data_IF_040288249154
#
_entry.id   IF_040288249154
#
_cell.length_a   1.000
_cell.length_b   1.000
_cell.length_c   1.000
_cell.angle_alpha   90.00
_cell.angle_beta   90.00
_cell.angle_gamma   90.00
#
_symmetry.space_group_name_H-M   'P 1'
#
loop_
_entity.id
_entity.type
_entity.pdbx_description
1 polymer ?
#
# COMPACT_ATOMS: atom_id res chain seq x y z
N UNK A 1 -13.16 -21.72 10.79
CA UNK A 1 -12.37 -20.79 11.87
C UNK A 1 -13.96 -20.11 11.72
N UNK A 2 -14.03 -19.64 13.43
CA UNK A 2 -15.61 -18.84 13.45
C UNK A 2 -15.26 -17.27 13.27
N UNK A 3 -15.85 -16.51 12.87
CA UNK A 3 -15.13 -15.14 11.86
C UNK A 3 -16.42 -14.15 12.04
N UNK A 4 -15.77 -13.33 13.31
CA UNK A 4 -16.91 -12.36 13.81
C UNK A 4 -16.93 -10.99 12.27
N UNK A 5 -18.22 -11.26 11.57
CA UNK A 5 -18.12 -10.12 10.97
C UNK A 5 -19.53 -9.85 10.81
N UNK A 6 -20.01 -8.93 10.14
CA UNK A 6 -21.70 -8.36 10.06
C UNK A 6 -21.92 -8.35 8.36
N UNK A 7 -21.58 -7.89 7.52
CA UNK A 7 -22.05 -8.19 6.12
C UNK A 7 -20.66 -8.40 5.45
N UNK A 8 -19.96 -9.14 4.93
CA UNK A 8 -18.52 -9.31 4.63
C UNK A 8 -18.38 -7.97 2.88
N UNK A 9 -19.45 -7.60 2.44
CA UNK A 9 -19.58 -6.92 1.46
C UNK A 9 -19.37 -5.45 2.29
N UNK A 10 -19.31 -5.09 3.47
CA UNK A 10 -18.98 -3.78 4.17
C UNK A 10 -17.54 -3.95 4.93
N UNK A 11 -17.48 -5.18 5.17
CA UNK A 11 -16.04 -5.17 6.13
C UNK A 11 -15.17 -3.69 5.63
N UNK A 12 -14.69 -3.65 4.44
CA UNK A 12 -13.49 -2.79 4.29
C UNK A 12 -13.84 -1.49 4.68
N UNK A 13 -15.49 -0.64 4.54
CA UNK A 13 -15.99 0.46 4.97
C UNK A 13 -16.27 0.62 6.46
N UNK A 14 -16.63 -0.76 6.77
CA UNK A 14 -16.98 -0.88 8.84
C UNK A 14 -15.32 -0.73 8.91
N UNK A 15 -14.31 -1.18 8.73
CA UNK A 15 -12.92 -1.17 9.40
C UNK A 15 -12.55 0.19 9.53
N UNK A 16 -12.51 0.66 8.55
CA UNK A 16 -12.05 2.41 7.92
C UNK A 16 -12.95 3.33 9.24
N UNK A 17 -14.25 3.02 9.32
CA UNK A 17 -15.30 3.90 10.00
C UNK A 17 -14.91 3.74 11.57
N UNK A 18 -14.65 1.92 12.06
CA UNK A 18 -13.90 1.85 12.95
C UNK A 18 -12.51 2.55 13.44
N UNK A 19 -11.60 2.35 12.69
CA UNK A 19 -10.37 3.43 12.76
C UNK A 19 -10.73 4.87 12.74
N UNK A 20 -11.33 5.27 12.34
CA UNK A 20 -11.74 6.86 12.10
C UNK A 20 -12.43 7.11 13.60
N UNK A 21 -12.92 6.10 14.07
CA UNK A 21 -13.98 6.27 15.19
C UNK A 21 -12.47 6.38 16.29
N UNK A 22 -11.73 5.21 16.67
CA UNK A 22 -10.62 4.71 17.24
C UNK A 22 -9.76 6.28 17.19
N UNK A 23 -9.71 6.82 16.16
CA UNK A 23 -8.22 7.87 16.06
C UNK A 23 -8.91 9.51 15.46
N UNK A 24 -10.20 9.85 16.30
CA UNK A 24 -10.55 11.25 15.66
C UNK A 24 -9.65 12.44 15.45
N UNK A 25 -8.95 12.25 16.44
CA UNK A 25 -8.27 13.23 16.58
C UNK A 25 -6.75 13.05 15.32
N UNK A 26 -7.10 12.16 14.92
CA UNK A 26 -5.62 12.13 14.07
C UNK A 26 -6.26 11.98 12.10
N UNK A 27 -7.31 11.21 12.15
CA UNK A 27 -7.88 10.77 10.64
C UNK A 27 -9.39 11.81 10.70
N UNK A 28 -9.85 12.45 9.50
CA UNK A 28 -10.95 12.09 8.66
C UNK A 28 -11.57 11.31 8.14
N UNK A 29 -12.63 10.77 8.00
CA UNK A 29 -12.94 10.40 6.96
C UNK A 29 -13.01 10.64 5.47
N UNK A 30 -13.06 10.43 4.58
CA UNK A 30 -13.62 11.25 3.14
C UNK A 30 -14.53 10.07 2.05
N UNK A 31 -14.83 10.15 1.48
CA UNK A 31 -15.18 9.37 -0.05
C UNK A 31 -14.17 8.52 -0.51
N UNK A 32 -13.95 7.06 -0.13
CA UNK A 32 -13.02 6.41 -0.39
C UNK A 32 -11.50 6.29 0.54
N UNK A 33 -11.71 6.65 1.63
CA UNK A 33 -10.60 6.49 2.80
C UNK A 33 -10.49 7.46 3.58
N UNK A 34 -9.55 8.05 4.00
CA UNK A 34 -9.41 8.76 5.13
C UNK A 34 -7.99 9.96 4.58
N UNK A 35 -8.01 11.27 5.64
CA UNK A 35 -7.04 12.14 5.25
C UNK A 35 -6.71 12.49 6.89
N UNK A 36 -5.35 13.36 7.13
CA UNK A 36 -5.25 13.71 8.24
C UNK A 36 -6.39 14.62 9.11
N UNK A 37 -6.77 14.76 10.16
CA UNK A 37 -7.68 15.26 10.80
C UNK A 37 -6.72 16.84 10.99
N UNK A 38 -6.27 17.16 11.61
CA UNK A 38 -5.32 18.70 11.23
C UNK A 38 -4.66 18.73 10.09
N UNK A 39 -4.96 20.16 10.00
CA UNK A 39 -4.72 21.01 8.80
C UNK A 39 -2.87 21.23 8.60
N UNK A 40 -2.16 20.80 8.05
CA UNK A 40 -0.32 21.28 8.35
C UNK A 40 -0.38 22.35 6.92
N UNK A 41 0.25 23.33 7.29
CA UNK A 41 1.46 24.16 6.37
C UNK A 41 1.41 23.60 4.99
N UNK A 42 1.81 24.62 3.93
CA UNK A 42 1.41 24.28 2.49
C UNK A 42 3.03 23.53 2.38
N UNK A 43 2.96 21.81 1.78
CA UNK A 43 3.90 21.08 1.50
C UNK A 43 3.39 20.62 0.20
N UNK A 44 4.43 19.72 -0.19
CA UNK A 44 4.17 18.42 -0.71
C UNK A 44 3.35 17.18 0.32
N UNK A 45 1.91 16.91 -0.90
CA UNK A 45 1.23 15.68 0.50
C UNK A 45 1.62 14.54 -0.38
N UNK A 46 1.58 13.83 0.73
CA UNK A 46 1.77 12.31 0.13
C UNK A 46 0.23 11.28 0.13
N UNK A 47 -0.06 11.00 -0.91
CA UNK A 47 -1.48 10.00 -0.43
C UNK A 47 -0.87 8.27 -0.89
N UNK A 48 -1.06 7.87 -0.25
CA UNK A 48 -0.79 6.21 -0.01
C UNK A 48 -2.35 5.43 -0.40
N UNK A 49 -2.14 3.87 -0.96
CA UNK A 49 -3.39 3.28 -1.04
C UNK A 49 -3.33 1.97 -2.11
N UNK A 50 -4.56 1.18 -1.80
CA UNK A 50 -4.61 0.41 -2.75
C UNK A 50 -5.70 -0.42 -1.94
N UNK A 51 -6.00 -2.05 -2.53
CA UNK A 51 -6.65 -2.69 -1.64
C UNK A 51 -6.74 -2.74 -0.22
N UNK A 52 -7.58 -2.56 0.62
CA UNK A 52 -7.86 -2.98 1.95
C UNK A 52 -7.56 -4.37 2.35
N UNK A 53 -7.13 -4.79 3.53
CA UNK A 53 -6.57 -5.84 4.10
C UNK A 53 -5.34 -6.04 4.32
N UNK A 54 -4.59 -5.55 3.76
CA UNK A 54 -3.20 -5.49 4.06
C UNK A 54 -3.09 -4.55 5.52
N UNK A 55 -3.28 -4.71 6.71
CA UNK A 55 -3.14 -4.04 7.77
C UNK A 55 -1.82 -3.76 8.59
N UNK A 56 -0.97 -2.98 8.81
CA UNK A 56 -1.90 -1.51 9.17
C UNK A 56 -1.75 -0.80 7.90
N UNK A 57 -1.34 -0.86 6.90
CA UNK A 57 -1.73 -0.56 5.15
C UNK A 57 -3.26 0.22 4.62
N UNK A 58 -3.65 0.65 4.67
CA UNK A 58 -2.95 1.89 4.17
C UNK A 58 -3.26 2.93 5.45
N UNK A 59 -4.63 2.65 5.63
CA UNK A 59 -5.40 3.79 6.43
C UNK A 59 -4.42 3.91 7.75
N UNK A 60 -3.98 3.33 8.45
CA UNK A 60 -3.11 3.20 9.80
C UNK A 60 -1.87 3.90 9.30
N UNK A 61 -1.40 3.74 7.71
CA UNK A 61 0.08 4.80 7.98
C UNK A 61 -0.18 6.40 7.78
N UNK A 62 -2.06 6.87 8.11
CA UNK A 62 -2.06 8.31 8.10
C UNK A 62 -1.76 8.77 8.77
N UNK A 63 -0.98 10.00 8.80
CA UNK A 63 -0.47 10.97 10.00
C UNK A 63 0.98 11.58 10.08
N UNK A 64 1.15 12.39 11.06
CA UNK A 64 2.28 13.65 11.54
C UNK A 64 3.30 12.53 10.85
N UNK A 65 4.51 12.94 9.97
CA UNK A 65 5.55 12.33 9.41
C UNK A 65 5.42 11.11 9.28
N UNK A 66 3.96 10.96 8.01
CA UNK A 66 4.02 9.50 7.15
C UNK A 66 3.08 10.21 6.52
N UNK A 67 1.92 9.62 5.77
CA UNK A 67 1.02 9.74 4.43
C UNK A 67 -0.27 11.20 5.18
N UNK A 68 -0.50 11.84 4.22
CA UNK A 68 -1.48 12.65 4.65
C UNK A 68 -2.86 12.34 3.81
N UNK A 69 -2.90 11.14 3.21
CA UNK A 69 -4.26 10.25 2.96
C UNK A 69 -3.98 9.27 2.48
N UNK A 70 -4.75 8.01 2.71
CA UNK A 70 -5.02 7.20 2.54
C UNK A 70 -5.74 6.70 1.61
N UNK A 71 -6.17 6.06 0.44
CA UNK A 71 -7.21 5.22 -0.31
C UNK A 71 -7.51 4.09 -0.18
N UNK A 72 -8.89 3.80 0.14
CA UNK A 72 -8.75 2.20 0.71
C UNK A 72 -9.51 1.86 -0.07
N UNK A 73 -9.26 0.82 -1.25
CA UNK A 73 -10.21 0.10 -1.70
C UNK A 73 -10.80 -0.95 -1.06
N UNK A 74 -11.66 -2.04 -1.86
CA UNK A 74 -12.27 -3.75 -1.64
C UNK A 74 -11.46 -4.44 -0.98
N UNK A 75 -11.09 -5.20 0.00
CA UNK A 75 -10.78 -6.32 0.34
C UNK A 75 -9.66 -6.83 -1.05
N UNK A 76 -8.74 -6.56 -0.96
CA UNK A 76 -7.60 -7.08 -2.21
C UNK A 76 -8.09 -6.50 -3.37
N UNK A 77 -8.63 -5.39 -3.64
CA UNK A 77 -8.58 -4.82 -4.84
C UNK A 77 -8.52 -3.13 -4.93
N UNK A 78 -8.05 -2.93 -6.39
CA UNK A 78 -7.98 -1.21 -6.04
C UNK A 78 -8.75 -0.41 -6.31
N UNK A 79 -8.96 0.37 -5.56
CA UNK A 79 -10.29 1.43 -5.69
C UNK A 79 -10.24 2.09 -6.79
N UNK A 80 -11.27 2.66 -6.78
CA UNK A 80 -11.61 3.30 -8.29
C UNK A 80 -11.30 4.83 -8.01
N UNK A 81 -10.86 5.15 -9.30
CA UNK A 81 -10.25 6.19 -9.69
C UNK A 81 -10.75 7.61 -9.11
N UNK A 82 -12.64 7.18 -8.93
CA UNK A 82 -12.75 8.51 -8.28
C UNK A 82 -12.78 8.62 -6.56
N UNK A 83 -12.40 7.53 -6.01
CA UNK A 83 -12.00 7.60 -4.68
C UNK A 83 -10.74 7.94 -4.46
N UNK A 84 -10.01 7.46 -5.63
CA UNK A 84 -8.05 8.11 -5.30
C UNK A 84 -8.34 9.57 -5.38
N UNK A 85 -9.23 10.05 -6.46
CA UNK A 85 -9.39 11.66 -7.18
C UNK A 85 -9.75 12.04 -5.59
N UNK A 86 -11.02 11.77 -5.17
CA UNK A 86 -11.59 12.27 -3.85
C UNK A 86 -10.36 12.71 -2.84
N UNK A 87 -9.81 11.66 -1.88
CA UNK A 87 -9.14 11.33 -1.19
C UNK A 87 -8.12 12.39 -1.44
N UNK A 88 -6.56 12.23 -2.55
CA UNK A 88 -6.21 13.35 -3.32
C UNK A 88 -6.29 14.67 -3.25
N UNK A 89 -8.01 15.00 -3.54
CA UNK A 89 -7.77 16.32 -3.67
C UNK A 89 -8.16 16.91 -2.21
N UNK A 90 -9.08 16.21 -0.90
CA UNK A 90 -8.98 16.22 0.19
C UNK A 90 -7.51 16.29 1.02
N UNK A 91 -6.55 15.76 0.98
CA UNK A 91 -4.87 15.63 0.81
C UNK A 91 -4.31 16.82 0.38
N UNK A 92 -4.20 17.51 -0.74
CA UNK A 92 -3.60 18.54 -1.48
C UNK A 92 -3.65 19.73 -0.47
N UNK A 93 -2.02 20.02 -0.33
CA UNK A 93 -1.91 21.23 0.93
C UNK A 93 -0.90 22.06 -0.21
N UNK A 94 -1.39 22.56 -1.46
CA UNK A 94 -0.66 23.19 -2.55
C UNK A 94 0.92 23.42 -2.78
N UNK A 95 1.18 22.49 -2.91
CA UNK A 95 2.73 22.66 -3.19
C UNK A 95 3.01 21.10 -4.38
N UNK A 96 1.96 20.42 -4.55
CA UNK A 96 1.70 19.29 -5.34
C UNK A 96 1.51 17.82 -4.37
N UNK A 97 1.26 17.15 -5.25
CA UNK A 97 0.63 15.48 -4.72
C UNK A 97 1.36 14.52 -5.38
N UNK A 98 2.13 13.78 -4.93
CA UNK A 98 2.47 12.54 -4.49
C UNK A 98 1.39 11.01 -4.55
N UNK A 99 1.29 10.00 -5.31
CA UNK A 99 0.38 9.19 -5.63
C UNK A 99 0.93 7.74 -5.14
N UNK A 100 1.30 7.11 -3.72
CA UNK A 100 2.23 6.05 -3.49
C UNK A 100 1.21 4.92 -3.63
N UNK A 101 1.46 3.83 -4.67
CA UNK A 101 1.02 2.79 -4.25
C UNK A 101 2.00 1.22 -4.82
N UNK A 102 1.86 0.19 -4.71
CA UNK A 102 2.31 -1.06 -5.15
C UNK A 102 2.18 -0.85 -6.65
N UNK A 103 3.08 -1.62 -7.50
CA UNK A 103 2.94 -1.92 -8.74
C UNK A 103 2.15 -3.17 -9.51
N UNK A 104 0.78 -2.59 -9.45
CA UNK A 104 -0.33 -3.75 -9.73
C UNK A 104 -1.10 -2.73 -10.66
N UNK A 105 -1.54 -3.24 -11.92
CA UNK A 105 -1.94 -2.61 -13.05
C UNK A 105 -3.54 -2.39 -12.69
N UNK A 106 -4.42 -2.66 -11.63
CA UNK A 106 -5.30 -1.67 -11.30
C UNK A 106 -5.23 -0.51 -10.75
N UNK A 107 -4.37 -0.55 -9.58
CA UNK A 107 -3.56 0.78 -9.03
C UNK A 107 -2.78 1.59 -9.93
N UNK A 108 -2.25 1.03 -11.15
CA UNK A 108 -2.01 1.99 -11.71
C UNK A 108 -2.36 2.71 -12.95
N UNK A 109 -3.79 1.72 -13.36
CA UNK A 109 -4.76 2.74 -14.21
C UNK A 109 -5.84 3.71 -13.28
N UNK A 110 -6.26 3.09 -12.27
CA UNK A 110 -7.06 4.36 -10.99
C UNK A 110 -6.32 5.58 -11.20
N UNK A 111 -5.13 5.14 -10.25
CA UNK A 111 -4.28 6.29 -9.65
C UNK A 111 -3.88 6.57 -10.45
N UNK A 112 -3.78 6.40 -12.45
CA UNK A 112 -3.52 7.30 -13.21
C UNK A 112 -4.29 8.06 -13.70
N UNK A 113 -5.55 7.24 -14.05
CA UNK A 113 -6.47 8.60 -13.79
C UNK A 113 -7.02 9.66 -13.00
N UNK A 114 -7.14 9.39 -11.97
CA UNK A 114 -6.89 10.28 -10.64
C UNK A 114 -6.16 11.16 -11.24
N UNK A 115 -4.70 11.45 -11.14
CA UNK A 115 -3.45 12.25 -11.15
C UNK A 115 -3.64 13.13 -12.19
N UNK A 116 -4.13 12.38 -13.98
CA UNK A 116 -4.90 13.04 -14.79
C UNK A 116 -5.44 13.92 -14.49
N UNK A 117 -7.09 13.60 -13.61
CA UNK A 117 -7.93 14.42 -13.52
C UNK A 117 -7.30 15.61 -12.55
N UNK A 118 -6.60 15.70 -11.55
CA UNK A 118 -6.15 16.59 -10.55
C UNK A 118 -5.07 17.42 -11.44
N UNK A 119 -4.33 16.74 -12.38
CA UNK A 119 -3.35 17.61 -13.37
C UNK A 119 -4.37 18.75 -14.37
N UNK A 120 -5.33 17.83 -14.78
CA UNK A 120 -6.14 19.25 -15.41
C UNK A 120 -6.62 20.28 -14.49
N UNK A 121 -6.97 20.02 -13.26
CA UNK A 121 -7.37 20.97 -12.04
C UNK A 121 -6.12 22.27 -11.29
N UNK A 122 -4.89 22.38 -12.12
CA UNK A 122 -4.10 22.54 -11.91
C UNK A 122 -2.90 21.97 -10.94
N UNK A 123 -3.16 20.76 -10.36
CA UNK A 123 -2.43 20.60 -9.20
C UNK A 123 -1.23 19.01 -10.01
N UNK A 124 -0.50 19.76 -9.97
CA UNK A 124 0.82 18.82 -10.04
C UNK A 124 0.64 17.21 -8.98
N UNK A 125 0.41 16.63 -9.54
CA UNK A 125 0.00 14.98 -9.40
C UNK A 125 0.64 14.29 -10.06
N UNK A 126 1.85 13.14 -9.23
CA UNK A 126 2.70 12.18 -9.28
C UNK A 126 2.31 11.07 -9.08
N UNK A 127 2.23 9.75 -9.69
CA UNK A 127 2.43 8.20 -9.10
C UNK A 127 3.88 8.16 -9.10
N UNK A 128 3.51 7.63 -8.00
CA UNK A 128 5.08 7.05 -7.47
C UNK A 128 4.42 5.18 -7.04
N UNK A 129 5.12 4.22 -7.97
CA UNK A 129 5.38 3.18 -8.14
C UNK A 129 6.32 2.56 -7.50
N UNK A 130 5.88 1.63 -6.11
CA UNK A 130 6.64 0.73 -5.34
C UNK A 130 7.12 -0.51 -6.08
N UNK A 131 8.53 -1.07 -6.13
CA UNK A 131 8.53 -1.93 -7.27
C UNK A 131 9.58 -3.18 -6.59
N UNK A 132 9.52 -3.58 -5.24
CA UNK A 132 10.28 -4.01 -4.35
C UNK A 132 10.52 -5.60 -4.60
N UNK A 133 9.08 -6.41 -4.70
CA UNK A 133 9.14 -7.76 -4.78
C UNK A 133 10.13 -8.54 -5.95
N UNK A 134 10.99 -8.85 -5.49
CA UNK A 134 11.95 -9.69 -6.40
C UNK A 134 11.83 -10.82 -6.81
N UNK A 135 10.83 -11.64 -6.39
CA UNK A 135 9.86 -12.74 -6.70
C UNK A 135 9.15 -12.29 -7.92
N UNK A 136 8.89 -11.48 -8.50
CA UNK A 136 7.63 -11.32 -9.10
C UNK A 136 8.38 -11.25 -10.28
N UNK A 137 9.35 -10.38 -10.58
CA UNK A 137 10.17 -10.35 -11.88
C UNK A 137 11.47 -10.25 -11.80
N UNK A 138 12.56 -9.92 -12.97
CA UNK A 138 13.72 -10.25 -13.62
C UNK A 138 14.32 -8.17 -13.27
N UNK A 139 13.34 -7.81 -13.97
CA UNK A 139 13.63 -6.25 -14.37
C UNK A 139 12.92 -6.03 -13.50
N UNK A 140 13.34 -4.54 -12.70
CA UNK A 140 12.39 -4.23 -11.22
C UNK A 140 11.85 -3.17 -11.63
N UNK A 141 11.57 -2.67 -12.88
CA UNK A 141 10.41 -1.39 -13.03
C UNK A 141 9.21 -2.31 -13.11
N UNK A 142 9.15 -4.45 -13.56
CA UNK A 142 7.73 -4.88 -13.65
C UNK A 142 7.93 -5.21 -12.43
N UNK A 143 8.69 -5.62 -11.72
CA UNK A 143 8.05 -5.93 -9.91
C UNK A 143 6.76 -5.58 -9.57
N UNK A 144 6.10 -6.05 -8.40
CA UNK A 144 4.96 -5.74 -7.78
C UNK A 144 5.95 -4.70 -6.56
N UNK A 145 5.05 -4.05 -5.89
CA UNK A 145 5.17 -3.76 -4.35
C UNK A 145 4.59 -4.51 -3.42
N UNK A 146 5.01 -4.66 -2.23
CA UNK A 146 4.69 -5.72 -1.14
C UNK A 146 5.48 -4.82 0.20
N UNK A 147 6.38 -5.28 1.25
CA UNK A 147 6.79 -4.97 2.11
C UNK A 147 7.44 -3.48 2.19
N UNK A 148 8.41 -3.49 0.74
CA UNK A 148 8.90 -2.31 0.33
C UNK A 148 7.79 -0.87 0.48
N UNK A 149 6.80 -1.09 0.90
CA UNK A 149 5.76 0.20 0.40
C UNK A 149 6.06 0.88 1.74
N UNK A 150 6.09 -0.01 2.93
CA UNK A 150 6.15 0.62 4.41
C UNK A 150 7.39 1.66 4.60
N UNK A 151 8.90 0.94 4.41
CA UNK A 151 10.06 1.92 4.13
C UNK A 151 10.31 2.85 3.16
N UNK A 152 10.05 2.93 2.29
CA UNK A 152 9.86 3.64 0.67
C UNK A 152 8.84 4.97 0.61
N UNK A 153 7.53 4.68 1.33
CA UNK A 153 7.07 5.71 2.25
C UNK A 153 6.93 6.38 2.55
N UNK A 154 7.80 5.92 3.79
CA UNK A 154 8.04 6.41 5.16
C UNK A 154 9.26 7.25 4.34
N UNK A 155 10.34 7.23 3.98
CA UNK A 155 11.26 8.04 3.84
C UNK A 155 10.54 9.39 2.91
N UNK A 156 9.95 9.04 1.86
CA UNK A 156 9.11 9.84 1.02
C UNK A 156 8.53 11.15 1.87
N UNK A 157 7.60 10.09 3.01
CA UNK A 157 6.72 11.34 3.53
C UNK A 157 7.73 12.03 4.83
N UNK A 158 8.85 11.60 5.10
CA UNK A 158 9.71 12.48 5.74
C UNK A 158 10.08 13.54 4.74
N UNK A 159 10.60 13.33 3.92
CA UNK A 159 10.97 14.23 2.87
C UNK A 159 9.94 15.67 2.53
N UNK A 160 8.48 14.79 2.32
CA UNK A 160 7.68 15.78 2.25
C UNK A 160 7.75 16.80 3.62
N UNK A 161 7.48 16.10 4.41
CA UNK A 161 7.58 17.33 5.96
C UNK A 161 8.58 17.91 6.27
N UNK A 162 9.79 17.54 5.76
CA UNK A 162 10.88 18.66 5.75
C UNK A 162 10.64 19.39 5.05
N UNK A 163 9.23 19.77 4.06
CA UNK A 163 9.36 20.66 3.09
C UNK A 163 10.20 20.93 1.71
N UNK A 164 10.50 19.85 1.49
CA UNK A 164 11.31 19.47 0.32
C UNK A 164 10.30 19.98 -0.96
N UNK A 165 10.44 20.01 -2.31
CA UNK A 165 10.04 20.51 -3.67
C UNK A 165 9.51 18.96 -4.06
N UNK A 166 8.70 19.17 -4.81
CA UNK A 166 8.29 18.02 -5.60
C UNK A 166 9.34 17.04 -6.30
N UNK A 167 10.58 17.69 -7.03
CA UNK A 167 11.24 16.61 -7.69
C UNK A 167 12.34 16.11 -6.87
N UNK A 168 12.47 17.44 -5.64
CA UNK A 168 13.53 16.47 -4.63
C UNK A 168 12.39 15.18 -4.13
N UNK A 169 11.67 15.34 -4.05
CA UNK A 169 10.80 13.84 -3.25
C UNK A 169 11.01 13.05 -3.91
N UNK A 170 10.66 13.25 -5.50
CA UNK A 170 10.51 12.09 -6.25
C UNK A 170 11.55 11.76 -6.16
N UNK A 171 13.26 12.35 -6.31
CA UNK A 171 14.14 11.42 -6.61
C UNK A 171 14.61 11.03 -5.26
N UNK A 172 14.08 11.39 -3.91
CA UNK A 172 14.37 10.91 -2.85
C UNK A 172 13.65 9.15 -3.11
N UNK A 173 11.99 9.30 -3.52
CA UNK A 173 11.61 7.79 -3.53
C UNK A 173 12.52 7.40 -4.42
N UNK A 174 12.81 7.25 -5.50
CA UNK A 174 13.24 6.61 -6.37
C UNK A 174 14.53 6.19 -5.86
N UNK A 175 15.47 6.72 -5.51
CA UNK A 175 16.79 5.97 -4.84
C UNK A 175 16.57 5.14 -4.06
N UNK A 176 15.41 5.76 -3.01
CA UNK A 176 15.10 4.56 -1.61
C UNK A 176 14.39 3.29 -2.15
N UNK A 177 13.22 3.39 -3.60
CA UNK A 177 12.51 2.43 -4.19
C UNK A 177 13.41 0.85 -5.03
N UNK A 178 14.16 1.74 -5.29
CA UNK A 178 15.94 1.29 -6.10
C UNK A 178 16.87 0.65 -5.61
N UNK A 179 17.00 1.13 -4.15
CA UNK A 179 17.25 -0.18 -3.07
C UNK A 179 16.68 -0.70 -2.12
N UNK A 180 15.39 -1.13 -2.35
CA UNK A 180 14.36 -1.69 -1.23
C UNK A 180 14.04 -2.93 -2.32
N UNK A 181 14.29 -3.93 -1.25
CA UNK A 181 13.97 -5.65 -1.94
C UNK A 181 13.29 -6.35 -0.60
N UNK A 182 12.07 -6.93 -1.63
CA UNK A 182 11.21 -7.66 -0.14
C UNK A 182 11.03 -9.62 -1.20
N UNK A 183 11.47 -10.28 -0.19
CA UNK A 183 10.91 -11.32 -0.76
C UNK A 183 9.47 -12.03 -0.01
N UNK A 184 8.92 -12.45 -0.19
CA UNK A 184 7.34 -13.12 0.41
C UNK A 184 7.69 -14.51 0.72
N UNK A 185 6.66 -14.67 1.69
CA UNK A 185 6.75 -16.18 2.06
C UNK A 185 5.25 -16.15 2.81
N UNK A 186 4.45 -17.10 2.33
CA UNK A 186 3.38 -17.89 3.19
C UNK A 186 3.45 -19.52 3.63
N UNK A 187 2.77 -19.13 4.79
CA UNK A 187 2.79 -20.45 5.49
C UNK A 187 1.42 -21.34 6.00
N UNK A 188 0.58 -20.30 5.02
CA UNK A 188 -1.17 -20.59 5.15
C UNK A 188 -1.70 -20.20 3.71
N UNK A 189 -2.50 -20.46 3.41
CA UNK A 189 -3.43 -19.54 2.33
C UNK A 189 -4.43 -18.80 3.40
N UNK A 190 -4.70 -17.81 2.02
CA UNK A 190 -5.57 -16.36 3.21
C UNK A 190 -7.37 -16.76 2.71
N UNK A 191 -7.95 -16.58 3.48
CA UNK A 191 -9.38 -16.87 3.30
C UNK A 191 -9.85 -15.33 3.79
N UNK A 192 -10.92 -14.59 2.12
CA UNK A 192 -11.57 -13.11 2.36
C UNK A 192 -12.64 -13.49 2.99
N UNK A 193 -13.11 -12.56 4.01
CA UNK A 193 -14.40 -12.24 4.59
C UNK A 193 -15.45 -12.63 4.22
N UNK A 194 -16.51 -13.90 4.18
CA UNK A 194 -17.53 -14.56 3.55
C UNK A 194 -17.26 -15.91 3.08
N UNK A 195 -15.84 -15.28 2.28
CA UNK A 195 -15.71 -17.08 1.72
C UNK A 195 -15.07 -18.23 2.38
N UNK A 196 -15.48 -19.20 1.68
CA UNK A 196 -15.65 -20.64 2.58
C UNK A 196 -14.31 -21.23 2.37
N UNK A 197 -13.29 -20.90 1.35
CA UNK A 197 -12.01 -21.67 0.53
C UNK A 197 -10.93 -20.47 0.70
N UNK A 198 -10.09 -20.72 1.06
CA UNK A 198 -8.83 -20.17 0.96
C UNK A 198 -8.50 -19.49 -0.55
N UNK A 199 -7.88 -18.43 -1.02
CA UNK A 199 -7.29 -17.81 -2.23
C UNK A 199 -6.06 -18.72 -2.22
N UNK A 200 -5.70 -19.30 -1.66
CA UNK A 200 -4.59 -20.34 -2.33
C UNK A 200 -4.12 -21.37 -1.38
N UNK A 201 -3.68 -22.57 -1.11
CA UNK A 201 -3.19 -23.33 -0.42
C UNK A 201 -1.49 -23.22 -0.28
N UNK A 202 -0.91 -23.27 0.97
CA UNK A 202 0.44 -24.02 1.25
C UNK A 202 -0.02 -25.51 2.15
N UNK A 203 0.94 -26.79 1.69
CA UNK A 203 0.64 -27.92 2.40
C UNK A 203 1.31 -27.88 3.66
N UNK A 204 0.76 -28.49 4.60
CA UNK A 204 1.10 -28.46 5.84
C UNK A 204 2.70 -29.40 6.13
N UNK A 205 3.55 -28.12 6.42
CA UNK A 205 4.78 -28.60 7.08
C UNK A 205 5.29 -27.99 5.38
N UNK A 206 4.73 -27.38 4.81
CA UNK A 206 5.55 -26.63 3.32
C UNK A 206 5.43 -25.15 3.67
N UNK A 207 6.79 -24.05 2.96
CA UNK A 207 5.84 -22.88 2.62
C UNK A 207 6.27 -22.41 1.72
N UNK A 208 5.64 -21.98 0.86
CA UNK A 208 5.56 -21.17 -0.32
C UNK A 208 6.95 -19.79 -0.46
N UNK A 209 7.83 -19.88 -1.13
CA UNK A 209 8.38 -19.05 -1.25
C UNK A 209 8.49 -18.13 -2.38
N UNK A 210 8.58 -16.54 -2.00
CA UNK A 210 8.20 -15.51 -3.22
C UNK A 210 6.74 -15.73 -3.61
N UNK A 211 5.99 -16.40 -2.51
CA UNK A 211 4.24 -15.70 -3.01
C UNK A 211 3.94 -13.98 -2.81
N UNK A 212 3.04 -13.70 -3.69
CA UNK A 212 2.37 -12.20 -3.67
C UNK A 212 1.58 -12.43 -2.79
N UNK A 213 0.98 -10.68 -2.15
CA UNK A 213 0.43 -10.76 -0.86
C UNK A 213 -1.19 -10.77 -1.81
N UNK A 214 -1.38 -10.94 -2.52
CA UNK A 214 -2.90 -11.34 -2.84
C UNK A 214 -3.38 -13.27 -3.40
N UNK A 215 -1.99 -13.83 -3.12
CA UNK A 215 -1.82 -15.27 -3.38
C UNK A 215 -1.06 -15.04 -4.34
N UNK A 216 -0.85 -14.57 -5.54
CA UNK A 216 0.08 -14.76 -7.05
C UNK A 216 1.14 -15.49 -6.91
N UNK A 217 1.24 -16.60 -7.66
CA UNK A 217 2.18 -17.80 -7.70
C UNK A 217 3.69 -17.31 -7.03
N UNK A 218 4.15 -17.84 -6.07
CA UNK A 218 5.61 -18.04 -5.92
C UNK A 218 6.72 -18.55 -7.07
N UNK A 219 8.04 -18.64 -6.62
CA UNK A 219 9.01 -19.10 -6.92
C UNK A 219 9.02 -20.45 -6.77
N UNK A 220 8.55 -21.04 -6.05
CA UNK A 220 8.28 -22.81 -5.67
C UNK A 220 8.26 -23.05 -3.75
N UNK A 221 7.85 -24.20 -3.61
CA UNK A 221 7.43 -24.32 -2.31
C UNK A 221 8.49 -25.00 -2.07
N UNK A 222 8.81 -25.15 -0.35
CA UNK A 222 9.85 -25.60 -0.16
C UNK A 222 9.46 -26.83 1.60
N UNK A 223 10.37 -27.22 2.09
CA UNK A 223 9.97 -27.67 3.66
C UNK A 223 9.81 -26.06 4.67
N UNK A 224 9.14 -26.20 5.41
CA UNK A 224 9.21 -25.39 6.57
C UNK A 224 10.66 -25.34 6.93
N UNK A 225 11.48 -24.66 7.36
CA UNK A 225 12.43 -24.90 8.41
C UNK A 225 12.07 -23.85 9.83
N UNK A 226 13.38 -24.02 10.66
CA UNK A 226 12.76 -22.91 11.78
C UNK A 226 13.13 -21.26 11.22
N UNK A 227 13.02 -20.95 12.31
CA UNK A 227 12.22 -19.16 11.94
C UNK A 227 14.02 -18.57 11.83
N UNK A 228 15.06 -18.98 11.94
CA UNK A 228 16.54 -18.74 11.85
C UNK A 228 16.77 -19.11 10.35
N UNK A 229 16.34 -20.00 10.05
CA UNK A 229 16.53 -20.81 8.30
C UNK A 229 15.72 -19.97 7.52
N UNK A 230 14.32 -19.75 8.16
CA UNK A 230 13.65 -18.11 6.88
C UNK A 230 14.08 -17.70 6.75
N UNK A 231 14.70 -17.07 8.34
CA UNK A 231 15.02 -15.50 8.27
C UNK A 231 16.12 -15.51 7.12
N UNK A 232 17.66 -16.56 7.49
CA UNK A 232 18.63 -16.89 6.58
C UNK A 232 18.11 -16.74 4.99
N UNK A 233 17.37 -17.44 4.66
CA UNK A 233 16.63 -17.26 3.36
C UNK A 233 16.67 -16.07 3.21
N UNK A 234 15.81 -15.39 3.51
CA UNK A 234 15.51 -14.32 2.94
C UNK A 234 16.26 -13.50 2.67
N UNK A 235 17.36 -13.15 3.94
CA UNK A 235 18.53 -11.93 3.60
C UNK A 235 19.17 -12.67 2.51
N UNK A 236 19.58 -13.84 2.37
CA UNK A 236 20.23 -14.35 1.05
C UNK A 236 19.56 -13.97 -0.34
N UNK A 237 18.43 -14.40 -0.43
CA UNK A 237 17.98 -14.42 -1.69
C UNK A 237 17.45 -12.80 -2.06
N UNK A 238 17.64 -11.55 -1.25
CA UNK A 238 17.44 -10.32 -1.53
C UNK A 238 18.80 -9.47 -2.06
N UNK A 239 19.55 -10.27 -2.23
CA UNK A 239 20.88 -9.62 -2.59
C UNK A 239 21.18 -9.77 -4.41
#
# INVERSE_FOLDING_TARGET
MTRLVNNPDNFPSQAVAGLVSAFPNHLRPVFGGVVRAARTDRKVALVVGGGSGHYPAFAGWVGPGFADGAVCGNIFSSPSASQAYAVCKAADRGAGLLIGFGNYAGDVLHFGQAAERLRSEGIDARCLLVTDDIASAPDHLKRRGIAGDLPVFKVTAAACEEGRDIDEVVAIFDRVNDRTRSLGVAFAGCTLPGADEPLFRVEAGQMGVGMGIHGEPGIHDETLGTADEVAACLLYTSD
#
